data_IF_330457370803
#
_entry.id   IF_330457370803
#
_cell.length_a   1.000
_cell.length_b   1.000
_cell.length_c   1.000
_cell.angle_alpha   90.00
_cell.angle_beta   90.00
_cell.angle_gamma   90.00
#
_symmetry.space_group_name_H-M   'P 1'
#
loop_
_entity.id
_entity.type
_entity.pdbx_description
1 polymer ?
#
# COMPACT_ATOMS: atom_id res chain seq x y z
N UNK A 1 36.53 14.51 -19.99
CA UNK A 1 37.22 13.94 -18.62
C UNK A 1 36.09 13.49 -17.57
N UNK A 2 36.05 12.40 -17.24
CA UNK A 2 35.21 12.05 -15.92
C UNK A 2 35.58 12.56 -14.85
N UNK A 3 35.91 13.08 -13.80
CA UNK A 3 36.64 13.16 -12.69
C UNK A 3 35.39 12.22 -11.90
N UNK A 4 36.84 10.81 -11.18
CA UNK A 4 35.88 10.34 -10.33
C UNK A 4 36.07 11.33 -9.00
N UNK A 5 34.55 10.85 -8.21
CA UNK A 5 34.50 11.50 -7.33
C UNK A 5 34.71 10.36 -6.05
N UNK A 6 35.15 11.37 -4.78
CA UNK A 6 35.11 9.82 -3.69
C UNK A 6 33.40 10.45 -3.21
N UNK A 7 33.00 9.21 -2.81
CA UNK A 7 31.74 9.38 -2.16
C UNK A 7 31.90 8.52 -0.93
N UNK A 8 32.15 9.28 0.19
CA UNK A 8 31.94 8.54 1.41
C UNK A 8 31.25 7.65 2.14
N UNK A 9 30.77 6.65 1.65
CA UNK A 9 29.42 5.58 2.59
C UNK A 9 30.37 4.84 3.73
N UNK A 10 29.11 4.70 4.78
CA UNK A 10 29.49 3.88 6.03
C UNK A 10 29.56 2.68 6.03
N UNK A 11 30.35 1.65 6.77
CA UNK A 11 30.97 0.73 6.30
C UNK A 11 29.75 -0.54 6.51
N UNK A 12 28.94 -0.10 7.55
CA UNK A 12 27.62 -0.84 7.37
C UNK A 12 27.33 -1.27 5.99
N UNK A 13 26.57 0.00 5.79
CA UNK A 13 25.89 -0.26 4.10
C UNK A 13 26.52 -0.76 3.23
N UNK A 14 28.05 -0.91 2.84
CA UNK A 14 28.97 -1.27 2.08
C UNK A 14 28.75 -2.73 2.29
N UNK A 15 28.54 -3.33 3.66
CA UNK A 15 28.88 -4.68 4.07
C UNK A 15 27.59 -5.42 3.16
N UNK A 16 26.70 -4.62 3.59
CA UNK A 16 25.30 -4.85 3.40
C UNK A 16 25.06 -5.40 1.66
N UNK A 17 25.91 -4.31 0.82
CA UNK A 17 25.54 -4.19 -0.29
C UNK A 17 26.15 -5.42 -0.97
N UNK A 18 27.98 -5.42 -0.06
CA UNK A 18 28.57 -6.80 -0.86
C UNK A 18 27.72 -8.13 -0.33
N UNK A 19 27.11 -8.42 0.34
CA UNK A 19 26.00 -9.48 0.70
C UNK A 19 25.25 -9.94 -0.53
N UNK A 20 24.27 -8.82 -0.09
CA UNK A 20 23.36 -8.49 -1.35
C UNK A 20 24.19 -9.02 -2.82
N UNK A 21 25.35 -8.37 -3.15
CA UNK A 21 26.11 -8.67 -4.11
C UNK A 21 26.08 -10.02 -4.53
N UNK A 22 27.17 -10.99 -3.79
CA UNK A 22 27.46 -12.18 -3.49
C UNK A 22 26.33 -13.21 -3.43
N UNK A 23 24.66 -12.96 -2.95
CA UNK A 23 23.85 -13.76 -3.69
C UNK A 23 23.06 -13.47 -4.63
N UNK A 24 23.11 -12.81 -5.24
CA UNK A 24 22.80 -12.31 -6.89
C UNK A 24 24.02 -12.75 -7.71
N UNK A 25 25.14 -13.20 -7.20
CA UNK A 25 26.87 -13.55 -8.34
C UNK A 25 26.88 -12.44 -8.78
N UNK A 26 27.22 -10.95 -8.53
CA UNK A 26 27.33 -10.06 -9.63
C UNK A 26 28.53 -9.22 -8.81
N UNK A 27 29.38 -8.29 -9.29
CA UNK A 27 30.34 -7.76 -8.54
C UNK A 27 29.12 -6.51 -8.27
N UNK A 28 29.61 -6.17 -6.61
CA UNK A 28 29.57 -5.20 -5.83
C UNK A 28 29.55 -3.84 -6.52
N UNK A 29 30.81 -3.32 -7.35
CA UNK A 29 30.66 -2.03 -7.88
C UNK A 29 29.59 -2.49 -9.35
N UNK A 30 29.40 -3.39 -9.91
CA UNK A 30 28.15 -3.26 -11.03
C UNK A 30 26.72 -3.44 -10.36
N UNK A 31 26.56 -3.88 -8.98
CA UNK A 31 25.28 -3.53 -8.67
C UNK A 31 24.99 -2.40 -8.19
N UNK A 32 25.76 -1.52 -7.33
CA UNK A 32 25.86 -0.08 -6.68
C UNK A 32 25.44 0.75 -7.98
N UNK A 33 26.11 0.06 -9.69
CA UNK A 33 26.26 1.67 -10.42
C UNK A 33 24.73 1.09 -11.38
N UNK A 34 24.36 -0.25 -11.04
CA UNK A 34 22.87 -0.42 -11.60
C UNK A 34 21.81 0.42 -10.56
N UNK A 35 22.17 0.08 -9.18
CA UNK A 35 20.92 0.63 -8.34
C UNK A 35 20.98 2.23 -8.42
N UNK A 36 21.59 2.72 -8.41
CA UNK A 36 21.99 4.04 -9.20
C UNK A 36 20.91 4.83 -10.27
N UNK A 37 21.48 4.25 -11.11
CA UNK A 37 20.97 4.49 -12.68
C UNK A 37 19.29 4.25 -12.34
N UNK A 38 19.43 3.20 -11.54
CA UNK A 38 17.72 2.65 -11.71
C UNK A 38 16.88 3.49 -10.67
N UNK A 39 17.52 3.67 -9.44
CA UNK A 39 16.82 5.09 -8.46
C UNK A 39 16.55 6.19 -9.31
N UNK A 40 17.85 6.97 -10.12
CA UNK A 40 18.00 8.24 -10.77
C UNK A 40 16.63 7.88 -12.25
N UNK A 41 16.44 6.64 -13.00
CA UNK A 41 15.23 6.81 -13.41
C UNK A 41 14.20 7.11 -13.02
N UNK A 42 13.81 6.33 -11.54
CA UNK A 42 12.63 6.48 -10.82
C UNK A 42 12.36 7.88 -10.66
N UNK A 43 13.20 9.00 -10.10
CA UNK A 43 13.42 9.77 -9.44
C UNK A 43 13.04 11.08 -10.67
N UNK A 44 13.00 10.60 -11.89
CA UNK A 44 12.91 12.01 -12.65
C UNK A 44 11.39 11.75 -13.16
N UNK A 45 10.72 10.83 -12.65
CA UNK A 45 9.26 10.97 -12.85
C UNK A 45 8.11 10.74 -11.42
N UNK A 46 8.59 10.23 -10.47
CA UNK A 46 8.60 10.27 -9.02
C UNK A 46 9.26 11.31 -8.07
N UNK A 47 8.93 12.21 -7.36
CA UNK A 47 9.49 12.88 -6.52
C UNK A 47 10.21 12.51 -5.09
N UNK A 48 9.22 11.22 -4.69
CA UNK A 48 9.70 10.39 -3.58
C UNK A 48 10.31 9.10 -4.09
N UNK A 49 11.19 8.52 -3.95
CA UNK A 49 11.75 7.47 -4.20
C UNK A 49 11.57 6.30 -2.80
N UNK A 50 11.63 6.60 -1.55
CA UNK A 50 10.78 5.80 -0.71
C UNK A 50 9.27 5.17 -0.42
N UNK A 51 8.49 6.38 -1.44
CA UNK A 51 7.20 5.98 -1.47
C UNK A 51 7.16 5.27 -2.55
N UNK A 52 8.33 4.88 -3.66
CA UNK A 52 7.96 4.25 -4.66
C UNK A 52 8.13 3.22 -4.50
N UNK A 53 9.30 3.04 -3.38
CA UNK A 53 9.97 1.03 -3.10
C UNK A 53 8.93 0.86 -2.55
N UNK A 54 8.27 1.51 -1.46
CA UNK A 54 7.06 1.33 -0.74
C UNK A 54 6.07 0.66 -1.51
N UNK A 55 5.52 0.95 -2.54
CA UNK A 55 4.31 0.72 -3.47
C UNK A 55 4.95 -0.30 -4.11
N UNK A 56 6.19 -0.48 -4.78
CA UNK A 56 6.32 -2.09 -5.58
C UNK A 56 7.01 -3.17 -4.56
N UNK A 57 7.29 -3.04 -3.52
CA UNK A 57 7.06 -4.35 -2.00
C UNK A 57 5.84 -3.95 -2.15
N UNK A 58 4.77 -3.37 -1.72
CA UNK A 58 3.57 -3.55 -1.68
C UNK A 58 2.64 -4.47 -2.79
N UNK A 59 3.27 -4.09 -4.01
CA UNK A 59 2.54 -4.63 -5.04
C UNK A 59 2.77 -6.24 -5.55
N UNK A 60 4.29 -5.99 -4.77
CA UNK A 60 4.72 -7.29 -4.55
C UNK A 60 3.94 -8.47 -3.80
N UNK A 61 3.52 -8.00 -2.57
CA UNK A 61 2.77 -8.56 -1.51
C UNK A 61 1.39 -8.91 -2.21
N UNK A 62 0.72 -8.18 -2.70
CA UNK A 62 -0.52 -8.31 -3.09
C UNK A 62 -0.89 -9.17 -4.25
N UNK A 63 0.30 -9.85 -4.91
CA UNK A 63 0.84 -10.87 -6.45
C UNK A 63 1.09 -11.31 -5.36
N UNK A 64 1.70 -11.74 -4.35
CA UNK A 64 2.15 -13.15 -3.73
C UNK A 64 0.47 -13.94 -2.94
N UNK A 65 -0.27 -12.71 -2.72
CA UNK A 65 -1.69 -13.53 -2.04
C UNK A 65 -2.29 -13.73 -3.12
N UNK A 66 -2.16 -13.89 -4.43
CA UNK A 66 -2.92 -14.26 -5.74
C UNK A 66 -3.76 -13.20 -6.16
N UNK A 67 -3.56 -11.87 -6.12
CA UNK A 67 -3.95 -10.26 -6.22
C UNK A 67 -3.81 -10.23 -8.12
N UNK A 68 -4.73 -9.76 -8.80
CA UNK A 68 -4.30 -9.20 -9.74
C UNK A 68 -5.28 -7.93 -9.69
N UNK A 69 -4.24 -7.22 -10.80
CA UNK A 69 -4.83 -5.72 -11.01
C UNK A 69 -5.81 -5.77 -12.14
N UNK A 70 -6.98 -5.39 -12.24
CA UNK A 70 -7.82 -4.87 -13.35
C UNK A 70 -7.47 -3.77 -13.62
N UNK A 71 -8.73 -3.20 -14.50
CA UNK A 71 -8.86 -1.98 -14.74
C UNK A 71 -10.17 -1.36 -14.41
N UNK A 72 -10.63 -0.41 -13.81
CA UNK A 72 -11.70 0.15 -12.94
C UNK A 72 -12.81 -0.12 -13.29
N UNK A 73 -12.46 -0.05 -14.97
CA UNK A 73 -14.05 -0.37 -15.72
C UNK A 73 -14.79 -1.81 -15.83
N UNK A 74 -13.60 -2.75 -15.98
CA UNK A 74 -13.93 -4.13 -16.21
C UNK A 74 -14.36 -4.38 -14.65
N UNK A 75 -13.56 -3.86 -13.48
CA UNK A 75 -14.32 -4.42 -12.35
C UNK A 75 -15.85 -4.14 -12.14
N UNK A 76 -16.57 -2.56 -12.59
CA UNK A 76 -17.53 -2.23 -12.19
C UNK A 76 -18.31 -2.80 -13.37
N UNK A 77 -18.24 -3.07 -14.59
CA UNK A 77 -19.19 -4.31 -15.30
C UNK A 77 -19.14 -5.76 -14.73
N UNK A 78 -17.96 -5.82 -14.21
CA UNK A 78 -18.34 -7.38 -13.36
C UNK A 78 -19.32 -7.52 -12.57
N UNK A 79 -19.28 -6.20 -11.62
CA UNK A 79 -19.79 -5.84 -10.31
C UNK A 79 -21.18 -6.17 -10.80
N UNK A 80 -21.68 -4.91 -11.67
CA UNK A 80 -23.12 -4.48 -12.08
C UNK A 80 -23.69 -6.02 -13.16
N UNK A 81 -23.08 -7.60 -12.91
CA UNK A 81 -23.55 -8.61 -13.81
C UNK A 81 -23.13 -10.16 -12.79
N UNK A 82 -22.68 -10.19 -11.91
CA UNK A 82 -22.75 -10.88 -10.74
C UNK A 82 -23.78 -11.06 -9.96
N UNK A 83 -23.79 -12.26 -9.64
CA UNK A 83 -25.25 -12.75 -8.63
C UNK A 83 -24.86 -12.49 -7.35
N UNK A 84 -25.64 -12.06 -6.10
CA UNK A 84 -25.59 -12.02 -4.87
C UNK A 84 -24.57 -13.03 -4.20
N UNK A 85 -24.52 -14.31 -4.46
CA UNK A 85 -23.89 -15.22 -3.65
C UNK A 85 -22.38 -15.16 -4.41
N UNK A 86 -22.03 -15.21 -5.51
CA UNK A 86 -21.13 -14.79 -6.26
C UNK A 86 -20.10 -12.95 -5.53
N UNK A 87 -21.14 -12.47 -5.76
CA UNK A 87 -20.84 -10.81 -5.04
C UNK A 87 -20.23 -11.21 -3.30
N UNK A 88 -20.76 -11.88 -2.28
CA UNK A 88 -21.18 -12.03 -1.48
C UNK A 88 -19.15 -12.76 -1.25
N UNK A 89 -19.19 -14.04 -1.97
CA UNK A 89 -18.27 -14.75 -2.04
C UNK A 89 -16.75 -13.46 -2.75
N UNK A 90 -16.96 -12.81 -3.25
CA UNK A 90 -16.21 -11.61 -3.62
C UNK A 90 -15.58 -10.64 -2.18
N UNK A 91 -16.27 -10.50 -1.83
CA UNK A 91 -16.31 -9.64 -0.76
C UNK A 91 -15.60 -10.51 0.34
N UNK A 92 -15.72 -11.31 0.85
CA UNK A 92 -15.09 -12.43 1.82
C UNK A 92 -13.59 -12.66 1.07
N UNK A 93 -13.74 -13.22 0.02
CA UNK A 93 -12.18 -13.20 -0.88
C UNK A 93 -11.32 -11.85 -0.49
N UNK A 94 -11.74 -10.74 -0.62
CA UNK A 94 -11.05 -9.45 -0.50
C UNK A 94 -10.60 -9.13 1.01
N UNK A 95 -11.84 -9.46 1.52
CA UNK A 95 -11.86 -9.26 3.11
C UNK A 95 -10.47 -9.88 3.66
N UNK A 96 -10.14 -10.98 3.30
CA UNK A 96 -9.11 -12.09 3.08
C UNK A 96 -8.05 -11.85 3.30
N UNK A 97 -8.11 -11.20 1.56
CA UNK A 97 -7.16 -10.67 1.09
C UNK A 97 -6.21 -8.95 1.53
N UNK A 98 -6.73 -8.27 2.17
CA UNK A 98 -6.96 -7.18 3.08
C UNK A 98 -6.20 -7.38 4.48
N UNK A 99 -6.75 -8.32 5.11
CA UNK A 99 -5.99 -9.12 6.65
C UNK A 99 -5.07 -9.72 6.02
N UNK A 100 -4.81 -10.09 5.13
CA UNK A 100 -3.06 -10.67 4.93
C UNK A 100 -2.82 -9.71 4.19
N UNK A 101 -2.56 -9.18 3.80
CA UNK A 101 -1.89 -7.49 3.25
C UNK A 101 -1.33 -6.57 4.55
N UNK A 102 -2.36 -6.48 5.69
CA UNK A 102 -2.08 -5.72 6.65
C UNK A 102 -1.20 -6.42 7.66
N UNK A 103 -1.67 -8.19 7.84
CA UNK A 103 -0.83 -8.37 8.68
C UNK A 103 1.22 -8.80 7.75
N UNK A 104 0.51 -8.49 6.96
CA UNK A 104 2.56 -8.44 6.23
C UNK A 104 2.96 -7.63 5.95
N UNK A 105 2.06 -6.13 6.19
CA UNK A 105 2.83 -4.89 5.93
C UNK A 105 2.95 -4.44 7.50
N UNK A 106 2.16 -4.80 8.31
CA UNK A 106 2.43 -4.67 10.12
C UNK A 106 3.66 -5.44 10.39
N UNK A 107 3.87 -6.43 9.52
CA UNK A 107 5.53 -7.56 9.83
C UNK A 107 6.39 -6.45 9.30
N UNK A 108 6.55 -5.98 8.33
CA UNK A 108 7.62 -5.66 7.46
C UNK A 108 7.62 -3.93 8.02
N UNK A 109 6.83 -3.37 8.63
CA UNK A 109 6.47 -1.73 8.34
C UNK A 109 5.82 -1.53 9.95
N UNK A 110 6.15 -0.51 11.02
CA UNK A 110 5.58 0.01 11.99
C UNK A 110 4.05 0.42 11.33
N UNK A 111 2.80 -0.08 12.83
CA UNK A 111 1.15 0.29 12.32
C UNK A 111 1.55 2.23 12.16
N UNK A 112 1.75 2.85 11.43
CA UNK A 112 1.56 4.15 11.63
C UNK A 112 0.30 4.92 11.12
N UNK A 113 -0.03 6.19 10.84
CA UNK A 113 -0.80 6.33 10.07
C UNK A 113 -0.76 6.99 8.76
N UNK A 114 0.32 6.99 7.97
CA UNK A 114 1.13 7.21 7.01
C UNK A 114 1.33 5.70 6.26
N UNK A 115 1.32 4.68 6.75
CA UNK A 115 1.44 3.53 6.15
C UNK A 115 -0.18 2.73 6.49
N UNK A 116 -0.87 3.23 6.86
CA UNK A 116 -2.26 2.84 6.29
C UNK A 116 -3.18 3.67 5.69
N UNK A 117 -2.90 5.14 5.22
CA UNK A 117 -2.96 5.78 4.01
C UNK A 117 -2.50 5.81 3.00
N UNK A 118 -0.88 4.99 3.09
CA UNK A 118 -0.44 4.52 1.65
C UNK A 118 -0.83 3.44 1.10
N UNK A 119 -1.72 2.22 2.40
CA UNK A 119 -2.12 0.91 1.56
C UNK A 119 -3.17 1.30 1.36
N UNK A 120 -4.12 2.08 2.01
CA UNK A 120 -5.59 2.93 1.44
C UNK A 120 -5.70 2.95 -0.11
N UNK A 121 -4.47 3.95 -0.25
CA UNK A 121 -3.96 4.54 -1.66
C UNK A 121 -3.66 3.56 -2.89
N UNK A 122 -3.32 2.50 -2.00
CA UNK A 122 -2.58 1.55 -2.76
C UNK A 122 -4.03 0.49 -3.79
N UNK A 123 -4.33 0.48 -2.81
CA UNK A 123 -6.35 -0.29 -2.81
C UNK A 123 -7.31 0.55 -3.81
N UNK A 124 -6.90 1.53 -3.46
CA UNK A 124 -7.78 2.61 -4.60
C UNK A 124 -7.26 3.88 -5.36
N UNK A 125 -6.99 3.25 -6.16
CA UNK A 125 -5.79 4.42 -6.69
C UNK A 125 -6.36 5.74 -7.61
N UNK A 126 -7.49 5.49 -8.18
CA UNK A 126 -7.97 6.60 -8.27
C UNK A 126 -9.08 7.45 -7.78
N UNK A 127 -8.67 7.06 -6.32
CA UNK A 127 -9.52 8.08 -4.90
C UNK A 127 -8.02 8.75 -4.42
N UNK A 128 -8.93 10.07 -3.22
CA UNK A 128 -8.05 10.98 -2.70
C UNK A 128 -8.63 9.92 -1.52
N UNK A 129 -7.10 9.83 -0.15
CA UNK A 129 -7.15 9.43 0.93
C UNK A 129 -6.68 10.52 2.01
N UNK A 130 -7.77 11.16 2.12
CA UNK A 130 -7.82 12.01 3.50
C UNK A 130 -7.88 11.43 5.02
N UNK A 131 -6.87 12.41 5.29
CA UNK A 131 -6.61 12.23 7.24
C UNK A 131 -6.52 13.17 7.81
N UNK A 132 -7.98 12.81 8.69
CA UNK A 132 -8.02 13.86 9.63
C UNK A 132 -7.64 13.23 11.28
N UNK A 133 -7.11 14.61 12.66
CA UNK A 133 -7.19 13.23 13.65
C UNK A 133 -8.42 14.37 14.56
N UNK A 134 -8.69 14.06 15.05
CA UNK A 134 -9.39 14.60 16.20
C UNK A 134 -8.90 14.94 17.17
N UNK A 135 -8.61 16.13 17.97
CA UNK A 135 -7.67 16.33 18.82
C UNK A 135 -7.76 16.56 20.12
N UNK A 136 -9.22 16.02 20.56
CA UNK A 136 -9.44 15.93 21.68
C UNK A 136 -9.43 14.24 22.29
N UNK A 137 -9.64 13.11 20.88
CA UNK A 137 -9.68 11.66 21.45
C UNK A 137 -8.09 11.12 20.48
N UNK A 138 -7.76 11.65 20.06
CA UNK A 138 -6.72 11.40 19.55
C UNK A 138 -6.37 10.22 18.29
N UNK A 139 -8.62 10.10 18.14
CA UNK A 139 -8.69 9.15 17.25
C UNK A 139 -8.42 9.39 15.61
N UNK A 140 -7.90 9.02 15.12
CA UNK A 140 -7.55 9.12 13.22
C UNK A 140 -8.55 8.70 12.67
N UNK A 141 -8.83 9.59 11.56
CA UNK A 141 -10.50 9.12 10.45
C UNK A 141 -9.22 9.26 9.09
N UNK A 142 -9.69 7.92 8.11
CA UNK A 142 -9.40 8.13 6.84
C UNK A 142 -10.62 7.92 6.16
N UNK A 143 -10.36 8.69 5.15
CA UNK A 143 -11.92 9.26 4.11
C UNK A 143 -11.04 8.76 2.89
N UNK A 144 -11.83 7.78 2.03
CA UNK A 144 -11.15 6.87 0.72
C UNK A 144 -12.50 7.94 0.11
N UNK A 145 -12.06 8.68 -0.77
CA UNK A 145 -13.47 9.45 -1.73
C UNK A 145 -13.29 8.63 -3.31
N UNK A 146 -14.13 8.14 -3.59
CA UNK A 146 -14.59 7.33 -4.56
C UNK A 146 -14.85 8.44 -6.09
N UNK A 147 -14.51 8.24 -7.02
CA UNK A 147 -15.19 9.14 -7.98
C UNK A 147 -16.62 8.41 -8.79
N UNK A 148 -17.93 8.72 -8.97
CA UNK A 148 -18.88 7.93 -9.11
C UNK A 148 -19.19 6.27 -9.08
N UNK A 149 -19.09 5.86 -7.82
CA UNK A 149 -19.24 4.96 -7.12
C UNK A 149 -20.39 4.11 -8.05
N UNK A 150 -20.42 2.98 -7.77
CA UNK A 150 -21.66 1.96 -7.69
C UNK A 150 -21.96 1.60 -5.90
N UNK A 151 -22.80 0.79 -5.78
CA UNK A 151 -23.15 0.60 -4.16
C UNK A 151 -22.28 -0.86 -3.82
N UNK A 152 -21.95 -1.67 -5.02
CA UNK A 152 -21.65 -3.21 -5.40
C UNK A 152 -19.56 -2.84 -4.99
N UNK A 153 -19.19 -0.98 -5.92
CA UNK A 153 -17.93 -0.89 -5.36
C UNK A 153 -17.80 -0.40 -4.01
N UNK A 154 -18.91 0.26 -3.49
CA UNK A 154 -18.73 0.67 -2.62
C UNK A 154 -18.27 -0.12 -1.15
N UNK A 155 -19.17 -1.26 -1.06
CA UNK A 155 -19.20 -2.81 -0.58
C UNK A 155 -17.99 -3.38 -0.67
N UNK A 156 -18.04 -3.84 -1.69
CA UNK A 156 -16.75 -4.55 -1.69
C UNK A 156 -15.09 -3.53 -1.07
N UNK A 157 -15.23 -2.41 -2.02
CA UNK A 157 -14.23 -1.61 -1.14
C UNK A 157 -14.49 -1.46 0.67
N UNK A 158 -15.58 -1.54 1.61
CA UNK A 158 -15.81 -1.76 2.76
C UNK A 158 -15.30 -2.77 3.50
N UNK A 159 -15.24 -4.01 2.61
CA UNK A 159 -15.06 -5.37 3.43
C UNK A 159 -13.64 -5.43 2.97
N UNK A 160 -12.44 -4.80 1.90
CA UNK A 160 -11.39 -4.65 2.14
C UNK A 160 -10.90 -3.85 3.18
N UNK A 161 -11.26 -2.18 3.16
CA UNK A 161 -10.89 -1.88 4.47
C UNK A 161 -11.06 -2.69 5.81
N UNK A 162 -12.30 -2.97 6.35
CA UNK A 162 -11.97 -3.93 7.49
C UNK A 162 -11.74 -5.28 7.52
N UNK A 163 -11.41 -5.64 5.82
CA UNK A 163 -9.93 -6.63 5.99
C UNK A 163 -8.54 -6.07 6.47
N UNK A 164 -8.29 -5.29 5.95
CA UNK A 164 -7.31 -4.43 6.81
C UNK A 164 -7.04 -3.80 7.79
N UNK A 165 -8.01 -3.37 8.76
CA UNK A 165 -8.06 -2.56 9.59
C UNK A 165 -7.91 -4.22 10.63
N UNK A 166 -8.47 -5.12 10.16
CA UNK A 166 -8.06 -6.39 11.08
C UNK A 166 -7.06 -7.02 10.81
N UNK A 167 -6.11 -7.04 9.71
CA UNK A 167 -4.70 -7.15 9.36
C UNK A 167 -3.87 -6.17 10.22
N UNK A 168 -3.91 -5.20 10.53
CA UNK A 168 -3.29 -3.97 11.62
C UNK A 168 -3.27 -4.23 12.83
N UNK A 169 -4.51 -5.14 13.27
CA UNK A 169 -4.69 -4.83 14.61
C UNK A 169 -5.01 -3.96 15.12
N UNK A 170 -5.76 -3.16 14.11
CA UNK A 170 -6.17 -1.67 14.88
C UNK A 170 -7.41 -1.67 15.71
N UNK A 171 -7.13 -0.93 17.01
CA UNK A 171 -7.89 -1.21 18.13
C UNK A 171 -9.28 -0.03 17.66
N UNK A 172 -10.42 -0.28 18.31
CA UNK A 172 -11.37 0.83 17.85
C UNK A 172 -11.84 0.87 16.62
N UNK A 173 -11.42 0.24 15.82
CA UNK A 173 -11.92 0.37 14.17
C UNK A 173 -13.18 0.39 14.23
N UNK A 174 -14.23 1.55 13.67
CA UNK A 174 -15.20 1.38 12.69
C UNK A 174 -15.16 1.86 11.09
N UNK A 175 -15.76 1.23 10.09
CA UNK A 175 -15.77 0.99 8.72
C UNK A 175 -17.26 1.61 8.48
N UNK A 176 -16.87 2.70 7.96
CA UNK A 176 -18.80 3.51 7.75
C UNK A 176 -18.67 3.89 6.02
N UNK A 177 -19.97 3.44 5.61
CA UNK A 177 -19.90 4.05 3.94
C UNK A 177 -20.81 4.92 3.77
N UNK A 178 -20.72 5.99 2.94
CA UNK A 178 -21.43 7.48 2.07
C UNK A 178 -21.66 6.94 1.27
N UNK A 179 -22.26 8.05 0.25
CA UNK A 179 -22.88 7.95 -1.00
C UNK A 179 -21.93 7.52 -2.25
N UNK A 180 -20.30 8.15 -1.84
CA UNK A 180 -19.27 7.98 -2.55
C UNK A 180 -17.58 7.95 -1.50
N UNK A 181 -18.08 7.63 -0.12
CA UNK A 181 -17.02 7.55 0.43
C UNK A 181 -16.73 6.31 1.33
N UNK A 182 -15.45 5.76 2.11
CA UNK A 182 -15.66 4.99 2.71
C UNK A 182 -14.53 5.53 3.79
N UNK A 183 -15.31 5.39 4.95
CA UNK A 183 -14.70 6.24 6.34
C UNK A 183 -13.98 5.59 7.62
N UNK A 184 -12.76 5.21 7.74
CA UNK A 184 -12.19 4.23 8.04
C UNK A 184 -12.10 5.04 9.63
N UNK A 185 -12.58 4.63 10.73
CA UNK A 185 -12.30 5.50 12.38
C UNK A 185 -11.17 4.64 13.25
N UNK A 186 -10.31 5.59 13.63
CA UNK A 186 -9.48 4.26 14.19
C UNK A 186 -9.22 5.13 15.81
N UNK A 187 -8.49 3.94 16.56
CA UNK A 187 -8.55 4.53 17.91
C UNK A 187 -6.94 5.72 18.22
N UNK A 188 -6.02 5.72 19.07
CA UNK A 188 -4.73 6.14 18.86
C UNK A 188 -3.98 5.93 17.57
N UNK A 189 -3.23 5.81 16.71
CA UNK A 189 -2.28 5.62 16.09
C UNK A 189 -0.90 6.14 16.31
N UNK A 190 0.19 6.14 15.78
CA UNK A 190 1.85 6.49 15.95
C UNK A 190 1.79 7.06 14.70
N UNK A 191 2.15 8.35 14.89
CA UNK A 191 2.61 9.23 14.30
C UNK A 191 4.44 8.49 13.45
N UNK A 192 4.94 9.19 12.04
CA UNK A 192 5.57 8.64 11.79
C UNK A 192 6.93 9.25 12.22
#
# INVERSE_FOLDING_TARGET
MSSRRFVAIPESVLIEAIKVAEKLGVPYTSLIERILVEVLRVLRYRRDLLDSLAMVDAYTDIRRLGGIVLPEQVVKEILGKVDRSTFESLCSELARMGSWFGEISKAKRAVTVSEVKNSLGLWFPSSSVDVSKDANTGEVKFVVSLVNPSRELLELGRCLVEGLARGYDLEGCSVTVGSSLIVLRVGRLAEE
#
